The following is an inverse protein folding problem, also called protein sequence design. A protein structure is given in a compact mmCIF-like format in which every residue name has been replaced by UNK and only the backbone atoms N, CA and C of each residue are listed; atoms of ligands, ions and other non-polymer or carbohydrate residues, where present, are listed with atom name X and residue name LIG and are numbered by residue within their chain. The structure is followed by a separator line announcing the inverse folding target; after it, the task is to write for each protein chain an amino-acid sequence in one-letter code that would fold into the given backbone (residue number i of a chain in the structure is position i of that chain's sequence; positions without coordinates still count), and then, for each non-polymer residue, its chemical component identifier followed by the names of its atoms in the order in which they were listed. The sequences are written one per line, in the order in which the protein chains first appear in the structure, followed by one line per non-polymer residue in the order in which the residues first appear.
data_IF_695774080902
#
_entry.id   IF_695774080902
#
_cell.length_a   1.000
_cell.length_b   1.000
_cell.length_c   1.000
_cell.angle_alpha   90.00
_cell.angle_beta   90.00
_cell.angle_gamma   90.00
#
_symmetry.space_group_name_H-M   'P 1'
#
loop_
_entity.id
_entity.type
_entity.pdbx_description
1 polymer ?
#
# COMPACT_ATOMS: atom_id res chain seq x y z
N UNK A 1 6.66 17.37 -2.85
CA UNK A 1 7.49 17.34 -1.75
C UNK A 1 7.08 16.55 -0.69
N UNK A 2 8.15 15.66 -0.43
CA UNK A 2 7.95 15.24 1.19
C UNK A 2 7.61 15.97 2.09
N UNK A 3 6.34 15.77 2.65
CA UNK A 3 5.94 16.64 3.65
C UNK A 3 5.87 15.78 4.75
N UNK A 4 6.61 16.33 5.61
CA UNK A 4 6.83 16.00 7.11
C UNK A 4 6.45 16.56 8.92
N UNK A 5 6.43 15.63 9.03
CA UNK A 5 6.17 16.33 10.62
C UNK A 5 7.30 16.50 11.63
N UNK A 6 7.20 17.97 12.41
CA UNK A 6 8.64 17.74 13.16
C UNK A 6 7.92 17.51 14.51
N UNK A 7 7.92 17.00 15.48
CA UNK A 7 7.91 16.33 16.67
C UNK A 7 9.08 16.74 17.66
N UNK A 8 9.45 18.16 18.13
CA UNK A 8 10.85 18.40 18.66
C UNK A 8 11.82 18.14 17.91
N UNK A 9 12.74 17.64 17.88
CA UNK A 9 13.99 17.28 17.04
C UNK A 9 14.16 16.02 15.94
N UNK A 10 12.69 15.21 16.04
CA UNK A 10 12.51 14.23 15.31
C UNK A 10 11.84 14.61 14.24
N UNK A 11 11.95 14.23 12.65
CA UNK A 11 11.47 14.75 11.58
C UNK A 11 10.95 13.30 11.11
N UNK A 12 10.24 13.15 10.84
CA UNK A 12 8.90 11.86 10.29
C UNK A 12 8.73 12.05 9.49
N UNK A 13 8.54 11.80 7.69
CA UNK A 13 7.69 11.75 6.82
C UNK A 13 6.31 11.27 6.67
N UNK A 14 5.24 12.01 5.90
CA UNK A 14 4.10 11.74 6.44
C UNK A 14 3.81 10.82 5.93
N UNK A 15 4.33 10.20 5.19
CA UNK A 15 4.20 9.07 4.55
C UNK A 15 4.37 7.74 5.94
N UNK A 16 5.60 7.77 6.56
CA UNK A 16 5.35 7.04 7.90
C UNK A 16 4.04 6.84 8.75
N UNK A 17 3.98 8.14 9.02
CA UNK A 17 2.84 8.28 9.54
C UNK A 17 1.43 7.75 9.02
N UNK A 18 0.76 8.28 7.91
CA UNK A 18 0.33 7.91 7.20
C UNK A 18 0.10 6.39 7.23
N UNK A 19 0.93 5.41 7.09
CA UNK A 19 1.53 4.26 6.75
C UNK A 19 1.20 3.79 8.26
N UNK A 20 1.71 4.07 9.48
CA UNK A 20 1.99 3.93 10.85
C UNK A 20 0.19 4.17 11.17
N UNK A 21 -0.59 5.27 10.94
CA UNK A 21 -1.90 5.39 11.57
C UNK A 21 -3.13 4.10 10.95
N UNK A 22 -2.69 3.60 9.24
CA UNK A 22 -3.43 3.31 8.54
C UNK A 22 -2.78 1.59 9.20
N UNK A 23 -2.00 0.86 9.35
CA UNK A 23 -1.40 -0.11 10.16
C UNK A 23 -2.39 -0.21 10.96
N UNK A 24 -2.31 0.42 12.20
CA UNK A 24 -2.94 0.43 13.42
C UNK A 24 -4.79 0.57 13.36
N UNK A 25 -5.50 0.99 12.01
CA UNK A 25 -6.32 1.05 12.07
C UNK A 25 -7.52 0.02 11.22
N UNK A 26 -6.52 -1.00 10.79
CA UNK A 26 -6.86 -2.09 9.99
C UNK A 26 -6.60 -3.04 10.88
N UNK A 27 -5.37 -3.28 11.86
CA UNK A 27 -5.41 -4.29 12.66
C UNK A 27 -6.15 -4.57 13.46
N UNK A 28 -6.77 -3.20 14.14
CA UNK A 28 -8.18 -3.02 15.32
C UNK A 28 -9.52 -3.36 14.48
N UNK A 29 -8.98 -3.29 12.86
CA UNK A 29 -10.59 -3.23 12.06
C UNK A 29 -10.46 -5.21 12.03
N UNK A 30 -9.01 -5.74 11.90
CA UNK A 30 -9.28 -7.25 11.58
C UNK A 30 -9.26 -8.23 12.76
N UNK A 31 -8.57 -7.52 13.97
CA UNK A 31 -8.44 -8.27 14.82
C UNK A 31 -10.17 -8.33 15.86
N UNK A 32 -11.22 -7.06 15.81
CA UNK A 32 -11.88 -7.05 16.08
C UNK A 32 -13.39 -7.73 15.42
N UNK A 33 -13.45 -7.72 13.95
CA UNK A 33 -14.47 -7.80 13.38
C UNK A 33 -14.27 -8.96 12.30
N UNK A 34 -13.08 -10.22 12.52
CA UNK A 34 -13.13 -11.09 11.45
C UNK A 34 -13.20 -12.43 12.08
N UNK A 35 -14.40 -12.94 12.42
CA UNK A 35 -14.82 -14.75 13.07
C UNK A 35 -14.02 -15.55 12.02
N UNK A 36 -14.12 -15.42 11.11
CA UNK A 36 -13.34 -16.27 9.89
C UNK A 36 -12.13 -16.70 9.90
N UNK A 37 -11.19 -16.04 10.80
CA UNK A 37 -9.56 -16.71 10.94
C UNK A 37 -9.25 -17.14 12.37
N UNK A 38 -8.63 -18.16 12.81
CA UNK A 38 -8.12 -18.17 13.99
C UNK A 38 -7.60 -17.18 14.87
N UNK A 39 -8.15 -16.56 15.93
CA UNK A 39 -7.88 -15.72 16.91
C UNK A 39 -6.28 -16.07 16.84
N UNK A 40 -5.52 -16.99 17.09
CA UNK A 40 -3.60 -17.01 16.68
C UNK A 40 -3.47 -16.49 16.12
N UNK A 41 -4.11 -17.24 14.97
CA UNK A 41 -3.38 -16.01 12.78
C UNK A 41 -3.80 -14.87 12.64
N UNK A 42 -4.53 -14.42 13.49
CA UNK A 42 -4.84 -12.98 13.38
C UNK A 42 -3.58 -11.91 14.57
N UNK A 43 -3.25 -13.15 15.51
CA UNK A 43 -2.41 -11.97 16.14
C UNK A 43 -1.11 -12.02 15.96
N UNK A 44 -0.71 -13.16 15.24
CA UNK A 44 0.22 -13.36 14.44
C UNK A 44 0.32 -12.83 13.72
N UNK A 45 -0.80 -12.45 12.77
CA UNK A 45 -0.21 -11.80 10.94
C UNK A 45 -0.23 -9.85 11.48
N UNK A 46 -0.98 -9.76 12.68
CA UNK A 46 -0.65 -8.32 13.69
C UNK A 46 -0.02 -8.10 13.97
N UNK A 47 1.36 -8.61 14.32
CA UNK A 47 2.78 -8.97 15.31
C UNK A 47 3.72 -9.14 14.03
N UNK A 48 3.46 -9.75 12.90
CA UNK A 48 4.50 -9.63 11.60
C UNK A 48 4.19 -8.08 11.16
N UNK A 49 3.04 -7.85 10.91
CA UNK A 49 2.55 -6.60 10.30
C UNK A 49 3.59 -5.66 11.17
N UNK A 50 3.13 -5.45 12.50
CA UNK A 50 3.83 -4.24 13.09
C UNK A 50 5.10 -4.30 13.25
N UNK A 51 5.38 -5.28 13.39
CA UNK A 51 7.17 -6.04 13.66
C UNK A 51 7.65 -5.11 12.20
N UNK A 52 6.96 -5.83 11.10
CA UNK A 52 7.94 -5.65 9.55
C UNK A 52 8.17 -3.95 9.40
N UNK A 53 6.71 -3.32 10.30
CA UNK A 53 6.53 -1.70 9.86
C UNK A 53 7.97 -0.91 11.13
N UNK A 54 8.06 -1.89 11.75
CA UNK A 54 9.31 -0.65 12.80
C UNK A 54 10.43 -1.42 12.06
N UNK A 55 10.56 -2.37 11.62
CA UNK A 55 12.26 -2.80 11.33
C UNK A 55 12.29 -1.51 10.12
N UNK A 56 11.28 -1.52 8.96
CA UNK A 56 11.23 -0.89 7.79
C UNK A 56 11.52 0.83 8.76
N UNK A 57 10.98 1.42 9.58
CA UNK A 57 11.15 2.95 10.19
C UNK A 57 12.64 3.11 10.59
N UNK A 58 13.39 1.60 11.38
CA UNK A 58 14.62 1.56 12.03
C UNK A 58 15.39 1.75 10.58
N UNK A 59 15.30 0.80 9.55
CA UNK A 59 16.16 0.83 8.20
C UNK A 59 16.07 1.85 7.51
N UNK A 60 14.77 2.60 7.70
CA UNK A 60 14.86 3.67 6.81
C UNK A 60 15.72 5.07 7.76
N UNK A 61 15.95 4.61 9.27
CA UNK A 61 16.21 5.82 9.94
C UNK A 61 17.44 5.78 9.76
N UNK A 62 18.28 4.46 9.69
CA UNK A 62 19.74 4.31 9.69
C UNK A 62 20.16 4.16 8.57
N UNK A 63 19.38 4.23 7.23
CA UNK A 63 19.94 3.98 6.35
C UNK A 63 21.11 5.09 6.08
N UNK A 64 20.85 6.12 6.03
CA UNK A 64 21.88 7.81 5.71
C UNK A 64 23.61 7.04 6.14
N UNK A 65 23.52 6.18 7.20
CA UNK A 65 24.82 5.53 7.67
C UNK A 65 25.62 4.53 6.56
N UNK A 66 24.65 4.23 5.91
CA UNK A 66 25.35 3.40 4.67
C UNK A 66 25.76 4.11 3.59
N UNK A 67 24.87 5.62 2.99
CA UNK A 67 25.04 5.88 1.76
C UNK A 67 26.08 7.29 2.44
N UNK A 68 25.95 7.51 3.61
CA UNK A 68 27.25 8.88 4.06
C UNK A 68 27.52 8.63 5.52
N UNK A 69 28.28 7.40 5.66
CA UNK A 69 28.47 7.53 7.00
C UNK A 69 29.87 8.17 7.51
N UNK A 70 30.73 9.11 6.54
CA UNK A 70 31.49 9.97 7.57
C UNK A 70 30.37 11.32 8.28
N UNK A 71 29.76 11.60 7.21
CA UNK A 71 28.68 12.55 7.17
C UNK A 71 28.19 12.62 9.08
N UNK A 72 27.59 11.58 9.54
CA UNK A 72 26.81 10.99 9.90
C UNK A 72 27.46 10.63 11.71
N UNK A 73 28.89 9.79 11.29
CA UNK A 73 29.69 9.27 12.29
C UNK A 73 30.36 11.14 13.28
N UNK A 74 30.51 11.67 12.37
CA UNK A 74 30.67 13.35 12.54
C UNK A 74 29.97 14.11 13.81
N UNK A 75 28.83 13.93 13.31
CA UNK A 75 27.95 14.33 14.40
C UNK A 75 26.33 13.66 13.91
N UNK A 76 26.15 12.70 15.36
CA UNK A 76 25.21 11.66 14.86
C UNK A 76 24.09 12.31 15.69
N UNK A 77 23.82 13.65 16.03
CA UNK A 77 22.74 14.56 16.27
C UNK A 77 22.02 14.35 15.14
N UNK A 78 22.50 15.11 14.32
CA UNK A 78 22.15 15.04 12.66
C UNK A 78 21.09 13.96 11.84
N UNK A 79 21.25 13.01 12.74
CA UNK A 79 20.64 11.62 11.92
C UNK A 79 19.55 11.53 12.50
N UNK A 80 18.78 12.53 13.60
CA UNK A 80 17.63 12.82 14.35
C UNK A 80 16.61 13.73 13.19
N UNK A 81 17.50 14.85 12.75
CA UNK A 81 16.96 15.88 11.48
C UNK A 81 17.11 15.58 10.46
N UNK A 82 17.37 14.43 9.97
CA UNK A 82 17.48 13.91 8.41
C UNK A 82 16.40 13.41 8.04
N UNK A 83 15.48 14.27 7.54
CA UNK A 83 14.33 13.72 6.95
C UNK A 83 13.81 12.25 5.45
N UNK A 84 14.69 11.75 5.11
CA UNK A 84 15.44 10.78 4.21
C UNK A 84 15.15 11.49 2.97
N UNK A 85 16.10 10.68 2.24
CA UNK A 85 15.21 10.77 0.52
C UNK A 85 14.80 9.22 0.38
N UNK A 86 14.77 9.44 -1.21
CA UNK A 86 14.09 8.56 -1.74
C UNK A 86 15.23 6.85 -1.67
N UNK A 87 16.27 7.24 -1.92
CA UNK A 87 17.26 6.04 -1.72
C UNK A 87 16.46 5.15 -0.09
N UNK A 88 16.51 5.94 0.45
CA UNK A 88 16.46 5.28 2.21
C UNK A 88 14.80 4.78 2.26
N UNK A 89 14.12 5.52 1.59
CA UNK A 89 12.80 4.90 1.62
C UNK A 89 12.09 3.22 0.56
N UNK A 90 14.09 3.22 -0.15
CA UNK A 90 14.11 2.18 -1.08
C UNK A 90 14.64 1.07 0.14
N UNK A 91 15.08 1.04 0.99
CA UNK A 91 16.18 0.10 1.86
C UNK A 91 14.64 -0.04 2.84
N UNK A 92 14.12 0.56 3.30
CA UNK A 92 13.14 0.71 3.74
C UNK A 92 12.14 -0.59 3.71
N UNK A 93 11.55 -0.16 2.48
CA UNK A 93 10.66 -1.22 1.82
C UNK A 93 11.07 -2.67 1.18
N UNK A 94 12.77 -2.29 1.34
CA UNK A 94 13.08 -4.02 1.08
C UNK A 94 12.99 -4.79 2.12
N UNK A 95 13.53 -3.70 3.37
CA UNK A 95 13.43 -4.88 4.55
C UNK A 95 12.31 -4.76 5.09
N UNK A 96 11.21 -3.83 5.19
CA UNK A 96 9.76 -4.59 5.32
C UNK A 96 9.60 -5.91 4.46
N UNK A 97 10.10 -5.82 3.24
CA UNK A 97 8.88 -7.02 2.41
C UNK A 97 9.95 -8.11 2.51
N UNK A 98 11.18 -8.09 2.91
CA UNK A 98 12.18 -9.47 3.05
C UNK A 98 11.66 -9.65 4.30
N UNK A 99 11.43 -8.95 5.68
CA UNK A 99 10.88 -9.42 6.87
C UNK A 99 10.15 -10.28 6.65
N UNK A 100 8.61 -9.21 6.12
CA UNK A 100 7.35 -9.67 6.18
C UNK A 100 7.44 -11.17 4.98
N UNK A 101 7.75 -11.55 4.07
CA UNK A 101 7.79 -12.69 3.46
C UNK A 101 8.80 -13.72 4.78
N UNK A 102 9.97 -13.70 4.98
CA UNK A 102 10.57 -14.14 5.56
C UNK A 102 9.55 -15.04 7.28
N UNK A 103 9.40 -14.09 8.07
CA UNK A 103 8.63 -14.49 8.96
C UNK A 103 7.05 -15.27 8.59
N UNK A 104 6.54 -14.47 7.25
CA UNK A 104 5.52 -15.25 7.10
C UNK A 104 5.41 -17.09 6.97
N UNK A 105 6.60 -17.15 6.29
CA UNK A 105 7.08 -18.61 5.53
C UNK A 105 7.58 -19.23 6.67
N UNK A 106 8.23 -18.52 8.17
CA UNK A 106 8.36 -19.71 8.94
C UNK A 106 7.25 -19.64 10.16
N UNK A 107 6.55 -19.10 9.87
CA UNK A 107 5.19 -19.32 10.77
C UNK A 107 3.87 -19.59 9.78
N UNK A 108 4.53 -20.24 8.74
CA UNK A 108 2.97 -21.01 8.09
C UNK A 108 2.04 -20.52 7.76
N UNK A 109 2.17 -19.14 8.08
CA UNK A 109 0.85 -18.39 7.65
C UNK A 109 0.55 -18.25 5.99
N UNK A 110 -0.55 -18.00 5.32
CA UNK A 110 -1.09 -17.97 3.91
C UNK A 110 -0.73 -16.43 3.86
N UNK A 111 0.72 -16.42 2.61
CA UNK A 111 0.95 -15.22 2.48
C UNK A 111 -0.21 -14.26 1.77
N UNK A 112 -0.96 -14.84 0.71
CA UNK A 112 -2.79 -14.07 1.08
C UNK A 112 -3.25 -13.20 1.74
N UNK A 113 -3.18 -14.18 3.34
CA UNK A 113 -3.53 -13.01 4.04
C UNK A 113 -2.77 -11.62 4.14
N UNK A 114 -1.27 -11.91 4.10
CA UNK A 114 -0.86 -11.05 4.43
C UNK A 114 -0.79 -10.04 3.31
N UNK A 115 -0.78 -10.22 2.05
CA UNK A 115 -0.96 -9.38 1.03
C UNK A 115 -1.93 -8.70 0.87
N UNK A 116 -3.41 -9.43 1.18
CA UNK A 116 -4.47 -8.80 1.45
C UNK A 116 -4.52 -7.87 2.70
N UNK A 117 -4.03 -7.75 3.65
CA UNK A 117 -3.39 -6.60 4.84
C UNK A 117 -3.04 -5.75 3.88
N UNK A 118 -1.82 -6.22 3.60
CA UNK A 118 -0.69 -5.00 2.79
C UNK A 118 -1.82 -3.96 1.84
N UNK A 119 -2.37 -4.62 1.15
CA UNK A 119 -3.13 -3.98 0.40
C UNK A 119 -4.51 -2.63 0.77
N UNK A 120 -4.62 -3.82 1.51
CA UNK A 120 -5.47 -2.69 2.19
C UNK A 120 -5.29 -1.77 3.07
N UNK A 121 -3.97 -1.76 4.10
CA UNK A 121 -3.03 -1.00 4.67
C UNK A 121 -2.59 0.18 3.40
N UNK A 122 -2.67 0.09 2.50
CA UNK A 122 -2.04 1.21 1.39
C UNK A 122 -3.29 1.57 1.02
N UNK A 123 -4.46 1.09 0.56
CA UNK A 123 -5.31 1.93 0.47
C UNK A 123 -6.12 3.07 1.39
N UNK A 124 -6.16 2.78 3.04
CA UNK A 124 -5.85 3.52 3.73
C UNK A 124 -5.04 4.35 4.06
N UNK A 125 -3.84 3.79 4.15
CA UNK A 125 -2.84 5.04 4.06
C UNK A 125 -2.99 5.96 2.65
N UNK A 126 -2.90 5.57 1.54
CA UNK A 126 -3.51 6.68 0.62
C UNK A 126 -4.20 7.86 0.80
N UNK A 127 -5.57 7.02 1.22
CA UNK A 127 -6.74 7.94 1.80
C UNK A 127 -6.02 9.05 3.25
N UNK A 128 -5.45 8.84 3.75
CA UNK A 128 -5.01 9.24 5.17
C UNK A 128 -3.88 10.53 4.67
N UNK A 129 -3.56 10.14 3.40
CA UNK A 129 -2.18 10.87 2.87
C UNK A 129 -2.80 11.79 2.24
N UNK A 130 -4.21 11.22 0.99
CA UNK A 130 -4.38 12.13 0.51
C UNK A 130 -5.39 13.54 1.61
N UNK A 131 -5.64 13.31 2.42
CA UNK A 131 -6.55 14.32 3.47
C UNK A 131 -5.25 15.12 3.97
N UNK A 132 -3.96 14.69 4.78
CA UNK A 132 -2.71 14.84 4.97
C UNK A 132 -2.11 16.02 4.08
N UNK A 133 -2.04 15.75 2.63
CA UNK A 133 -1.04 16.15 1.99
C UNK A 133 -2.08 16.78 0.41
N UNK A 134 -1.58 18.34 0.90
CA UNK A 134 -2.17 19.12 -0.63
C UNK A 134 -1.24 18.65 -1.55
N UNK A 135 -1.41 17.85 -2.27
CA UNK A 135 -0.95 17.10 -3.98
C UNK A 135 -1.42 18.26 -4.87
N UNK A 136 -0.58 19.04 -5.71
CA UNK A 136 -1.21 20.02 -7.15
C UNK A 136 -0.76 19.25 -8.05
N UNK A 137 -1.63 18.83 -8.94
CA UNK A 137 -0.97 18.24 -10.56
C UNK A 137 -0.43 19.31 -11.13
N UNK A 138 -0.64 18.66 -12.63
CA UNK A 138 0.05 20.18 -13.67
C UNK A 138 -1.40 21.03 -13.82
N UNK A 139 -0.88 21.78 -14.25
CA UNK A 139 -1.58 23.24 -15.09
C UNK A 139 -2.65 22.31 -15.96
N UNK A 140 -3.85 23.34 -15.48
CA UNK A 140 -4.71 22.69 -16.55
C UNK A 140 -4.41 23.18 -17.98
N UNK A 141 -4.45 22.71 -18.61
CA UNK A 141 -4.22 23.40 -20.35
C UNK A 141 -5.07 23.66 -20.75
N UNK A 142 -6.74 23.18 -20.29
CA UNK A 142 -8.04 23.52 -20.89
C UNK A 142 -8.58 24.58 -19.96
N UNK A 143 -8.38 26.12 -20.42
CA UNK A 143 -8.67 27.63 -19.89
C UNK A 143 -9.96 27.51 -19.81
N UNK A 144 -11.22 27.30 -20.26
CA UNK A 144 -12.23 27.02 -19.82
C UNK A 144 -13.06 26.65 -18.53
N UNK A 145 -12.34 25.54 -18.77
CA UNK A 145 -12.71 24.77 -17.03
C UNK A 145 -11.83 25.51 -16.35
N UNK A 146 -10.73 25.63 -16.40
CA UNK A 146 -10.23 26.34 -15.33
C UNK A 146 -10.29 27.92 -14.56
N UNK A 147 -11.04 28.51 -16.14
CA UNK A 147 -11.86 29.82 -15.70
C UNK A 147 -13.07 29.51 -14.60
N UNK A 148 -13.82 28.70 -15.15
CA UNK A 148 -15.43 27.84 -14.60
C UNK A 148 -14.96 27.75 -13.21
N UNK A 149 -14.05 26.92 -13.02
CA UNK A 149 -13.39 26.50 -11.80
C UNK A 149 -13.06 27.56 -10.89
N UNK A 150 -12.16 28.40 -11.81
CA UNK A 150 -10.80 29.39 -10.59
C UNK A 150 -9.71 28.28 -10.36
N UNK A 151 -9.33 27.24 -10.37
CA UNK A 151 -8.37 26.11 -10.74
C UNK A 151 -7.39 26.35 -11.05
N UNK A 152 -6.12 27.21 -10.76
CA UNK A 152 -4.88 26.92 -11.45
C UNK A 152 -4.06 25.37 -12.04
N UNK A 153 -4.40 24.72 -11.69
CA UNK A 153 -3.95 22.97 -11.53
C UNK A 153 -5.09 22.26 -11.00
N UNK A 154 -4.63 21.02 -11.36
CA UNK A 154 -5.58 19.65 -11.05
C UNK A 154 -5.47 19.47 -9.70
N UNK A 155 -6.50 19.32 -9.06
CA UNK A 155 -6.69 18.74 -7.72
C UNK A 155 -6.06 17.17 -6.88
N UNK A 156 -5.05 17.03 -7.28
CA UNK A 156 -4.64 15.13 -7.42
C UNK A 156 -5.31 15.18 -6.34
N UNK A 157 -4.99 15.31 -5.16
CA UNK A 157 -5.20 15.28 -3.63
C UNK A 157 -6.88 14.75 -3.23
N UNK A 158 -7.50 15.41 -4.00
CA UNK A 158 -9.07 15.47 -4.10
C UNK A 158 -9.42 13.93 -5.10
N UNK A 159 -8.97 14.13 -6.39
CA UNK A 159 -8.75 12.79 -6.78
C UNK A 159 -9.02 11.43 -6.19
N UNK A 160 -7.41 11.57 -5.58
CA UNK A 160 -7.47 10.27 -4.80
C UNK A 160 -7.60 10.23 -3.85
N UNK A 161 -8.59 11.25 -2.66
CA UNK A 161 -9.16 10.80 -1.71
C UNK A 161 -10.73 10.32 -2.44
N UNK A 162 -11.73 11.15 -3.19
CA UNK A 162 -12.64 10.12 -3.99
C UNK A 162 -12.41 8.68 -4.00
N UNK A 163 -10.95 8.22 -5.00
CA UNK A 163 -10.55 6.69 -4.74
C UNK A 163 -10.78 5.82 -4.40
N UNK A 164 -9.97 6.60 -3.08
CA UNK A 164 -9.72 5.66 -2.17
C UNK A 164 -10.97 5.41 -0.91
N UNK A 165 -12.04 6.44 -1.08
CA UNK A 165 -13.24 6.44 -0.39
C UNK A 165 -13.76 5.42 -1.38
N UNK A 166 -14.04 5.32 -2.77
CA UNK A 166 -14.51 4.64 -3.48
C UNK A 166 -14.40 2.98 -2.87
N UNK A 167 -13.29 2.92 -2.97
CA UNK A 167 -12.35 1.80 -3.01
C UNK A 167 -12.62 1.15 -1.60
N UNK A 168 -12.75 1.72 -0.50
CA UNK A 168 -13.23 1.67 0.92
C UNK A 168 -14.67 1.23 1.11
N UNK A 169 -15.20 2.38 0.51
CA UNK A 169 -17.19 1.78 0.66
C UNK A 169 -17.03 0.35 -0.11
N UNK A 170 -16.45 0.49 -1.20
CA UNK A 170 -16.37 -1.24 -1.86
C UNK A 170 -15.91 -2.47 -1.22
N UNK A 171 -14.96 -2.38 0.20
CA UNK A 171 -14.49 -3.14 0.40
C UNK A 171 -15.78 -3.32 1.86
N UNK A 172 -16.09 -2.47 2.20
CA UNK A 172 -16.97 -2.50 3.35
C UNK A 172 -18.51 -2.94 2.62
N UNK A 173 -18.53 -2.78 1.39
CA UNK A 173 -19.98 -3.33 0.94
C UNK A 173 -19.85 -5.14 0.79
N UNK A 174 -18.34 -5.47 0.17
CA UNK A 174 -18.26 -6.67 -0.25
C UNK A 174 -18.08 -7.47 0.86
N UNK A 175 -17.42 -6.68 2.24
CA UNK A 175 -16.85 -7.69 3.17
C UNK A 175 -15.09 -7.79 2.94
N UNK A 176 -14.33 -8.30 4.36
CA UNK A 176 -12.63 -7.97 3.80
C UNK A 176 -13.27 -9.46 4.11
N UNK A 177 -12.35 -10.33 2.90
CA UNK A 177 -11.92 -11.28 2.64
C UNK A 177 -10.65 -11.85 2.75
N UNK A 178 -9.60 -12.19 3.80
CA UNK A 178 -8.36 -12.00 4.35
C UNK A 178 -7.79 -12.84 3.51
N UNK A 179 -8.38 -14.59 3.10
CA UNK A 179 -7.51 -15.52 3.01
C UNK A 179 -7.51 -15.67 1.29
N UNK A 180 -8.92 -14.56 0.64
CA UNK A 180 -9.74 -14.56 -1.09
C UNK A 180 -8.15 -14.14 -1.35
N UNK A 181 -7.39 -14.89 -2.79
CA UNK A 181 -7.01 -14.41 -3.76
C UNK A 181 -7.50 -13.73 -5.09
N UNK A 182 -8.92 -14.22 -5.26
CA UNK A 182 -10.46 -13.25 -6.05
C UNK A 182 -9.73 -11.78 -5.17
N UNK A 183 -10.29 -11.85 -4.10
CA UNK A 183 -10.42 -10.61 -3.50
C UNK A 183 -9.27 -9.83 -3.70
N UNK A 184 -8.24 -10.39 -3.45
CA UNK A 184 -6.63 -9.49 -3.44
C UNK A 184 -6.41 -8.81 -5.28
N UNK A 185 -6.99 -9.84 -6.25
CA UNK A 185 -6.85 -9.26 -6.93
C UNK A 185 -7.89 -8.22 -8.11
N UNK A 186 -8.78 -8.66 -7.09
CA UNK A 186 -9.95 -7.39 -7.49
C UNK A 186 -9.73 -5.97 -6.91
N UNK A 187 -8.83 -6.02 -5.33
CA UNK A 187 -8.51 -4.91 -4.57
C UNK A 187 -7.21 -4.41 -5.43
N UNK A 188 -6.31 -4.88 -6.00
CA UNK A 188 -4.82 -4.97 -6.75
C UNK A 188 -5.41 -4.05 -7.87
N UNK A 189 -6.43 -4.80 -8.88
CA UNK A 189 -6.84 -4.14 -9.76
C UNK A 189 -7.87 -2.85 -9.51
N UNK A 190 -8.32 -2.87 -8.44
CA UNK A 190 -9.44 -1.03 -8.73
C UNK A 190 -8.26 -0.59 -7.77
N UNK A 191 -7.19 -0.42 -7.19
CA UNK A 191 -5.94 0.72 -6.85
C UNK A 191 -5.43 0.68 -7.76
N UNK A 192 -5.10 -0.21 -8.54
CA UNK A 192 -4.06 0.48 -9.75
C UNK A 192 -4.97 1.04 -10.86
N UNK A 193 -5.93 0.57 -11.06
CA UNK A 193 -6.28 1.32 -11.93
C UNK A 193 -6.59 2.84 -11.78
N UNK A 194 -7.17 3.14 -11.01
CA UNK A 194 -7.57 4.73 -10.28
C UNK A 194 -6.45 5.53 -10.04
N UNK A 195 -4.94 4.76 -9.34
CA UNK A 195 -3.77 5.41 -9.51
C UNK A 195 -2.93 5.55 -11.04
N UNK A 196 -3.39 4.97 -11.77
CA UNK A 196 -3.32 5.24 -13.21
C UNK A 196 -3.87 5.93 -13.85
N UNK A 197 -5.00 6.23 -14.04
CA UNK A 197 -6.04 7.29 -13.97
C UNK A 197 -5.45 8.96 -13.46
N UNK A 198 -5.34 8.82 -12.09
CA UNK A 198 -4.86 9.95 -11.44
C UNK A 198 -3.45 10.31 -11.89
N UNK A 199 -2.72 9.69 -12.34
CA UNK A 199 -1.13 9.62 -12.52
C UNK A 199 -0.86 10.75 -13.55
N UNK A 200 -2.14 10.82 -14.71
CA UNK A 200 -2.09 11.51 -15.64
C UNK A 200 -2.24 12.93 -15.74
N UNK A 201 -2.78 13.40 -14.60
CA UNK A 201 -3.44 14.47 -14.09
C UNK A 201 -2.02 14.84 -13.05
N UNK A 202 -1.56 13.86 -12.08
CA UNK A 202 -0.28 14.03 -11.63
C UNK A 202 0.68 14.97 -11.74
N UNK A 203 1.35 15.88 -11.36
CA UNK A 203 3.08 15.99 -11.92
C UNK A 203 4.06 15.32 -11.91
N UNK A 204 5.03 14.86 -13.17
CA UNK A 204 5.78 14.22 -12.49
C UNK A 204 6.29 14.28 -11.66
N UNK A 205 5.98 12.58 -11.13
CA UNK A 205 6.74 12.13 -9.94
C UNK A 205 8.49 11.01 -10.32
N UNK A 206 9.30 11.22 -9.86
CA UNK A 206 10.69 10.74 -9.61
C UNK A 206 10.85 9.59 -10.51
N UNK A 207 11.15 8.82 -10.94
CA UNK A 207 11.19 7.50 -11.21
C UNK A 207 11.76 6.75 -9.81
N UNK A 208 10.91 5.61 -9.93
CA UNK A 208 11.90 4.30 -9.15
C UNK A 208 13.12 4.28 -9.14
N UNK A 209 13.55 4.47 -8.12
CA UNK A 209 15.22 4.24 -8.40
C UNK A 209 16.34 5.31 -9.98
N UNK A 210 15.27 5.56 -10.98
CA UNK A 210 16.11 6.40 -12.03
C UNK A 210 15.64 5.18 -13.37
N UNK A 211 14.75 4.40 -12.94
CA UNK A 211 14.44 3.42 -13.77
C UNK A 211 12.66 3.37 -13.79
N UNK A 212 11.93 3.19 -13.08
CA UNK A 212 10.60 2.63 -13.65
C UNK A 212 9.61 4.18 -13.35
N UNK A 213 8.81 4.54 -14.23
CA UNK A 213 7.88 5.10 -13.90
C UNK A 213 6.82 4.94 -12.89
N UNK A 214 6.32 5.37 -12.23
CA UNK A 214 5.36 5.47 -11.26
C UNK A 214 4.27 4.88 -12.35
N UNK A 215 3.67 5.20 -13.20
CA UNK A 215 2.68 4.55 -14.30
C UNK A 215 3.13 3.23 -14.47
N UNK A 216 4.08 3.04 -14.79
CA UNK A 216 4.66 1.63 -15.12
C UNK A 216 4.03 1.13 -14.15
N UNK A 217 4.76 1.37 -12.81
CA UNK A 217 4.50 0.16 -11.64
C UNK A 217 3.24 -0.34 -11.57
N UNK A 218 2.31 0.89 -11.84
CA UNK A 218 1.08 0.85 -11.24
C UNK A 218 -0.03 0.17 -12.20
N UNK A 219 0.37 -0.25 -13.64
CA UNK A 219 0.47 -1.05 -14.63
C UNK A 219 0.34 -2.49 -14.35
N UNK A 220 1.91 -2.28 -14.15
CA UNK A 220 2.40 -3.91 -13.55
C UNK A 220 1.23 -4.74 -12.57
N UNK A 221 0.72 -3.71 -11.68
CA UNK A 221 0.28 -4.15 -10.18
C UNK A 221 -1.26 -4.09 -11.03
N UNK A 222 -1.81 -3.72 -12.17
CA UNK A 222 -2.97 -4.37 -12.27
C UNK A 222 -2.96 -5.17 -13.38
N UNK A 223 -2.02 -5.67 -14.22
CA UNK A 223 -1.73 -6.56 -14.81
C UNK A 223 -1.68 -7.70 -14.22
N UNK A 224 -0.69 -7.86 -12.49
CA UNK A 224 -0.72 -8.92 -11.80
C UNK A 224 -2.31 -8.77 -11.41
N UNK A 225 -2.99 -8.08 -10.66
CA UNK A 225 -4.63 -8.36 -10.46
C UNK A 225 -5.05 -8.69 -11.17
N UNK A 226 -5.54 -8.89 -12.42
CA UNK A 226 -6.02 -9.19 -13.55
C UNK A 226 -5.65 -10.91 -13.77
N UNK A 227 -4.28 -11.14 -13.99
CA UNK A 227 -3.46 -12.27 -14.07
C UNK A 227 -4.01 -13.37 -12.58
N UNK A 228 -4.28 -12.86 -11.23
CA UNK A 228 -4.82 -13.02 -9.86
C UNK A 228 -6.69 -13.35 -10.35
N UNK A 229 -7.46 -12.44 -10.69
CA UNK A 229 -8.72 -13.21 -10.89
C UNK A 229 -9.06 -13.90 -12.08
N UNK A 230 -8.09 -14.08 -12.91
CA UNK A 230 -8.53 -15.17 -13.88
C UNK A 230 -8.47 -16.64 -13.22
N UNK A 231 -6.97 -16.41 -12.70
CA UNK A 231 -6.57 -17.40 -11.67
C UNK A 231 -8.03 -18.22 -10.62
N UNK A 232 -8.05 -17.63 -9.92
CA UNK A 232 -9.14 -17.36 -8.92
C UNK A 232 -11.00 -17.88 -9.50
N UNK A 233 -10.62 -17.51 -10.62
CA UNK A 233 -12.09 -18.15 -11.61
C UNK A 233 -11.58 -19.57 -12.16
N UNK A 234 -10.37 -20.03 -12.26
CA UNK A 234 -10.60 -20.73 -12.92
C UNK A 234 -10.94 -22.43 -11.85
N UNK A 235 -10.19 -22.03 -10.11
CA UNK A 235 -9.86 -22.66 -9.30
C UNK A 235 -11.55 -23.06 -9.21
N UNK A 236 -12.14 -22.24 -8.38
CA UNK A 236 -13.32 -22.62 -8.77
C UNK A 236 -14.28 -23.14 -9.94
N UNK A 237 -13.82 -23.20 -10.99
CA UNK A 237 -14.79 -24.12 -11.97
C UNK A 237 -14.21 -25.87 -12.02
N UNK A 238 -12.97 -25.91 -11.56
CA UNK A 238 -12.51 -27.13 -11.31
C UNK A 238 -13.05 -27.70 -9.99
N UNK A 239 -13.31 -27.43 -9.04
CA UNK A 239 -14.01 -27.61 -7.62
C UNK A 239 -15.16 -28.11 -7.91
N UNK A 240 -15.92 -27.60 -8.83
CA UNK A 240 -17.24 -27.46 -9.12
C UNK A 240 -17.47 -28.72 -9.96
N UNK A 241 -16.42 -28.76 -11.23
CA UNK A 241 -16.47 -30.33 -12.35
C UNK A 241 -16.28 -31.46 -11.10
N UNK A 242 -15.61 -31.34 -10.60
CA UNK A 242 -14.96 -32.64 -9.53
C UNK A 242 -15.53 -32.82 -8.52
N UNK A 243 -16.72 -31.63 -7.75
CA UNK A 243 -17.90 -32.13 -7.14
C UNK A 243 -18.77 -33.20 -8.21
N UNK A 244 -18.83 -32.64 -9.23
CA UNK A 244 -20.34 -32.94 -10.37
C UNK A 244 -19.66 -34.21 -10.64
N UNK A 245 -18.70 -34.93 -11.24
CA UNK A 245 -18.20 -36.29 -11.54
C UNK A 245 -18.12 -36.80 -10.50
N UNK A 246 -18.20 -36.38 -8.92
CA UNK A 246 -18.17 -37.46 -8.04
C UNK A 246 -19.52 -37.73 -7.54
N UNK A 247 -20.55 -37.05 -7.68
CA UNK A 247 -22.25 -37.20 -7.84
C UNK A 247 -22.27 -38.34 -9.19
N UNK A 248 -22.17 -38.05 -10.08
CA UNK A 248 -22.60 -38.66 -11.19
C UNK A 248 -22.21 -40.03 -10.76
N UNK A 249 -20.70 -40.22 -10.46
CA UNK A 249 -20.51 -42.10 -10.19
C UNK A 249 -21.34 -42.34 -8.87
N UNK A 250 -21.96 -42.03 -8.20
CA UNK A 250 -22.35 -42.55 -6.98
C UNK A 250 -24.13 -42.82 -7.38
N UNK A 251 -24.46 -42.61 -8.73
CA UNK A 251 -26.20 -42.95 -9.41
C UNK A 251 -25.22 -43.90 -10.17
#
# INVERSE_FOLDING_TARGET
MNESVIIGPLVIPVNFVSYGLAIFAVLLYYLKWHTAVADREKRLSADILLSAFFYALLAWKLSPLLFRPLFFLQDPVLLLFYRGGYKELWVAVLVFSVYLLFKTKKQSLPLVNQLNLLILITIVAGFIQSVLTRQRGNQIEWTWLADLLSLEAHPVHLYQMFWHVLLLLWIVWQGFHPQSVRWLGQALAGFSSGQLLISTAAREQMPLLGLIEPRQFYFFLLVIGFIMLIKARREKTIDCLEIRSADEKRN
#
